data_IF_912329589784
#
_entry.id   IF_912329589784
#
_cell.length_a   1.000
_cell.length_b   1.000
_cell.length_c   1.000
_cell.angle_alpha   90.00
_cell.angle_beta   90.00
_cell.angle_gamma   90.00
#
_symmetry.space_group_name_H-M   'P 1'
#
loop_
_entity.id
_entity.type
_entity.pdbx_description
1 polymer ?
#
# COMPACT_ATOMS: atom_id res chain seq x y z
N UNK A 1 -9.35 18.00 29.63
CA UNK A 1 -8.61 17.43 28.95
C UNK A 1 -9.76 16.27 27.92
N UNK A 2 -10.12 16.55 26.78
CA UNK A 2 -10.75 15.55 26.57
C UNK A 2 -10.10 14.70 25.88
N UNK A 3 -9.96 13.14 26.19
CA UNK A 3 -8.56 12.22 26.22
C UNK A 3 -8.95 11.88 25.09
N UNK A 4 -10.27 11.50 24.86
CA UNK A 4 -10.78 9.98 24.14
C UNK A 4 -10.68 10.62 22.53
N UNK A 5 -11.33 11.95 22.34
CA UNK A 5 -11.02 12.69 20.78
C UNK A 5 -9.24 12.38 20.55
N UNK A 6 -8.67 13.01 21.55
CA UNK A 6 -6.81 13.07 21.08
C UNK A 6 -7.08 11.70 20.92
N UNK A 7 -7.25 10.77 21.47
CA UNK A 7 -6.24 8.90 21.31
C UNK A 7 -6.37 8.86 20.21
N UNK A 8 -8.01 9.05 19.69
CA UNK A 8 -8.59 8.76 18.32
C UNK A 8 -7.68 8.99 17.44
N UNK A 9 -7.30 10.52 17.21
CA UNK A 9 -6.53 10.92 16.38
C UNK A 9 -5.05 10.27 16.17
N UNK A 10 -4.50 10.66 17.97
CA UNK A 10 -2.79 10.06 17.97
C UNK A 10 -2.74 8.47 17.40
N UNK A 11 -4.00 7.68 17.13
CA UNK A 11 -3.32 6.14 17.08
C UNK A 11 -3.55 6.19 15.63
N UNK A 12 -4.06 7.54 14.24
CA UNK A 12 -4.24 6.84 13.12
C UNK A 12 -2.38 7.89 12.79
N UNK A 13 -1.48 7.30 12.68
CA UNK A 13 -0.16 8.21 12.23
C UNK A 13 -0.19 7.96 10.98
N UNK A 14 -0.89 7.14 9.75
CA UNK A 14 -0.62 7.72 8.49
C UNK A 14 -1.76 7.78 7.87
N UNK A 15 -2.24 8.36 6.87
CA UNK A 15 -3.53 8.66 6.31
C UNK A 15 -2.75 7.40 4.79
N UNK A 16 -3.84 6.31 4.54
CA UNK A 16 -3.88 5.87 3.39
C UNK A 16 -4.29 6.25 2.33
N UNK A 17 -3.69 6.23 1.49
CA UNK A 17 -4.57 6.70 -0.44
C UNK A 17 -3.93 5.74 -1.39
N UNK A 18 -4.87 5.98 -2.21
CA UNK A 18 -4.45 4.53 -3.58
C UNK A 18 -4.17 6.32 -4.54
N UNK A 19 -3.19 5.56 -5.42
CA UNK A 19 -2.64 6.40 -6.23
C UNK A 19 -3.36 5.90 -7.96
N UNK A 20 -3.66 7.23 -8.33
CA UNK A 20 -4.06 7.21 -9.63
C UNK A 20 -3.70 7.26 -10.75
N UNK A 21 -3.63 6.76 -11.63
CA UNK A 21 -3.12 7.09 -13.00
C UNK A 21 -3.66 8.58 -13.41
N UNK A 22 -2.91 9.10 -14.50
CA UNK A 22 -3.48 10.39 -15.22
C UNK A 22 -4.96 10.07 -15.81
N UNK A 23 -5.26 8.92 -16.21
CA UNK A 23 -6.58 8.56 -16.76
C UNK A 23 -7.30 7.87 -15.20
N UNK A 24 -6.93 8.39 -14.05
CA UNK A 24 -7.93 8.39 -12.85
C UNK A 24 -7.74 6.48 -13.04
N UNK A 25 -7.18 5.72 -12.94
CA UNK A 25 -7.30 4.41 -12.93
C UNK A 25 -6.81 3.93 -11.60
N UNK A 26 -6.92 3.47 -10.43
CA UNK A 26 -6.99 2.47 -9.25
C UNK A 26 -6.42 1.16 -9.77
N UNK A 27 -4.89 1.31 -9.86
CA UNK A 27 -4.39 -0.21 -10.36
C UNK A 27 -4.11 -1.01 -8.57
N UNK A 28 -4.30 -0.50 -7.95
CA UNK A 28 -4.06 -1.34 -6.75
C UNK A 28 -5.61 -1.99 -6.48
N UNK A 29 -6.35 -1.32 -6.61
CA UNK A 29 -7.82 -1.67 -6.24
C UNK A 29 -8.21 -2.74 -7.39
N UNK A 30 -7.85 -2.26 -8.37
CA UNK A 30 -7.95 -3.18 -10.02
C UNK A 30 -7.67 -4.78 -9.30
N UNK A 31 -5.43 -4.48 -9.10
CA UNK A 31 -5.57 -5.87 -8.46
C UNK A 31 -6.55 -6.64 -7.50
N UNK A 32 -6.91 -5.72 -6.49
CA UNK A 32 -7.38 -6.64 -5.10
C UNK A 32 -8.72 -6.95 -5.45
N UNK A 33 -9.32 -6.27 -6.39
CA UNK A 33 -11.05 -7.09 -6.45
C UNK A 33 -10.75 -8.14 -7.76
N UNK A 34 -9.34 -8.62 -7.97
CA UNK A 34 -8.90 -10.16 -8.56
C UNK A 34 -8.98 -11.12 -7.76
N UNK A 35 -8.71 -10.77 -6.42
CA UNK A 35 -8.13 -11.90 -5.55
C UNK A 35 -9.33 -12.50 -5.34
N UNK A 36 -9.62 -14.24 -5.56
CA UNK A 36 -10.88 -14.65 -5.24
C UNK A 36 -10.88 -15.39 -3.67
N UNK A 37 -9.67 -15.37 -3.06
CA UNK A 37 -9.02 -16.52 -2.21
C UNK A 37 -9.74 -15.10 -0.79
N UNK A 38 -10.90 -15.33 -0.63
CA UNK A 38 -11.55 -14.76 0.63
C UNK A 38 -10.63 -14.40 1.88
N UNK A 39 -9.86 -15.40 2.15
CA UNK A 39 -8.59 -15.48 3.21
C UNK A 39 -7.59 -14.60 2.52
N UNK A 40 -6.88 -14.74 1.72
CA UNK A 40 -6.15 -13.65 1.18
C UNK A 40 -6.74 -12.32 1.11
N UNK A 41 -7.74 -12.35 0.33
CA UNK A 41 -7.90 -10.86 0.53
C UNK A 41 -8.23 -9.94 1.70
N UNK A 42 -8.84 -10.94 2.83
CA UNK A 42 -9.08 -10.28 4.44
C UNK A 42 -7.79 -10.14 5.08
N UNK A 43 -6.70 -10.48 4.64
CA UNK A 43 -5.00 -10.64 5.33
C UNK A 43 -4.54 -9.20 4.46
N UNK A 44 -5.10 -8.74 3.14
CA UNK A 44 -4.67 -7.99 2.71
C UNK A 44 -4.79 -6.68 3.20
N UNK A 45 -6.37 -6.76 3.40
CA UNK A 45 -7.07 -5.52 3.65
C UNK A 45 -6.50 -4.62 5.47
N UNK A 46 -6.37 -6.35 6.32
CA UNK A 46 -5.91 -6.07 7.69
C UNK A 46 -4.47 -5.27 7.19
N UNK A 47 -3.59 -5.87 6.56
CA UNK A 47 -2.45 -5.76 6.95
C UNK A 47 -2.28 -4.15 6.73
N UNK A 48 -2.91 -3.80 5.91
CA UNK A 48 -3.37 -2.30 4.97
C UNK A 48 -3.32 -1.13 6.19
N UNK A 49 -4.86 -1.82 6.46
CA UNK A 49 -5.27 -0.68 7.77
C UNK A 49 -4.71 -0.53 9.10
N UNK A 50 -3.41 -1.66 9.42
CA UNK A 50 -2.61 -1.84 10.37
C UNK A 50 -1.68 -0.30 9.91
N UNK A 51 -0.91 -0.21 8.70
CA UNK A 51 -0.53 0.67 8.20
C UNK A 51 -0.67 1.96 9.05
N UNK A 52 -2.06 2.03 8.64
CA UNK A 52 -2.61 3.58 9.34
C UNK A 52 -1.75 3.57 11.37
N UNK A 53 -2.02 3.01 11.67
CA UNK A 53 -1.13 3.16 13.25
C UNK A 53 0.09 2.98 13.26
N UNK A 54 0.80 3.06 12.00
CA UNK A 54 2.04 2.61 11.93
C UNK A 54 2.87 1.28 12.11
N UNK A 55 1.97 0.26 11.99
CA UNK A 55 2.37 -0.90 12.09
C UNK A 55 2.52 -1.64 10.68
N UNK A 56 3.90 -1.48 10.08
CA UNK A 56 3.86 -2.13 8.54
C UNK A 56 4.04 -3.17 8.57
N UNK A 57 4.98 -4.38 9.74
CA UNK A 57 4.88 -5.67 9.63
C UNK A 57 5.51 -6.23 8.88
N UNK A 58 6.01 -7.21 8.18
CA UNK A 58 6.69 -7.54 7.00
C UNK A 58 6.45 -6.82 5.66
N UNK A 59 7.82 -6.07 6.31
CA UNK A 59 7.55 -4.95 4.67
C UNK A 59 9.35 -4.60 4.50
N UNK A 60 9.56 -4.59 2.99
CA UNK A 60 10.91 -4.44 2.68
C UNK A 60 11.13 -3.31 1.83
N UNK A 61 12.89 -2.09 1.76
CA UNK A 61 12.27 -1.15 0.39
C UNK A 61 12.74 -2.12 -0.77
N UNK A 62 12.23 -1.60 -1.59
CA UNK A 62 13.00 -1.74 -2.90
C UNK A 62 13.50 -1.53 -3.38
N UNK A 63 13.53 -0.16 -4.50
CA UNK A 63 14.22 0.82 -4.52
C UNK A 63 13.41 2.18 -4.80
N UNK A 64 14.17 3.39 -5.15
CA UNK A 64 13.56 4.46 -5.60
C UNK A 64 12.24 5.31 -4.61
N UNK A 65 12.33 4.65 -3.48
CA UNK A 65 11.12 5.32 -2.73
C UNK A 65 10.07 4.00 -2.59
N UNK A 66 9.87 3.09 -3.28
CA UNK A 66 9.12 2.28 -3.20
C UNK A 66 9.24 0.80 -2.12
N UNK A 67 8.61 0.64 -1.59
CA UNK A 67 8.39 -0.56 -0.72
C UNK A 67 7.43 -1.62 -0.65
N UNK A 68 8.06 -2.69 -0.18
CA UNK A 68 6.94 -3.99 -0.30
C UNK A 68 6.66 -4.02 0.65
N UNK A 69 4.71 -4.47 0.71
CA UNK A 69 3.99 -5.13 1.98
C UNK A 69 3.81 -6.47 1.80
N UNK A 70 4.41 -7.31 2.33
CA UNK A 70 4.44 -8.66 2.00
C UNK A 70 3.39 -9.62 3.25
N UNK A 71 2.62 -10.69 1.76
CA UNK A 71 0.99 -11.04 2.59
C UNK A 71 1.61 -12.68 2.28
N UNK A 72 1.73 -13.10 3.75
CA UNK A 72 2.65 -14.36 3.20
C UNK A 72 1.44 -15.03 3.33
N UNK A 73 0.21 -15.60 2.46
CA UNK A 73 -0.60 -16.15 2.56
C UNK A 73 -1.24 -16.59 1.23
N UNK A 74 -1.49 -17.95 1.21
CA UNK A 74 -1.66 -18.71 -0.32
C UNK A 74 -0.21 -18.60 -1.15
N UNK A 75 -0.72 -17.96 -2.11
CA UNK A 75 0.47 -17.71 -2.93
C UNK A 75 1.71 -16.46 -2.58
N UNK A 76 1.32 -16.14 -2.31
CA UNK A 76 2.20 -14.96 -1.32
C UNK A 76 1.61 -13.76 -1.88
N UNK A 77 1.69 -12.19 -1.34
CA UNK A 77 0.70 -11.37 -1.94
C UNK A 77 2.14 -10.46 -1.28
N UNK A 78 1.79 -9.12 -2.66
CA UNK A 78 2.58 -8.10 -2.62
C UNK A 78 1.71 -6.45 -2.97
N UNK A 79 2.24 -5.84 -1.96
CA UNK A 79 1.28 -4.65 -2.32
C UNK A 79 2.20 -3.48 -2.01
N UNK A 80 2.70 -2.99 -3.26
CA UNK A 80 3.71 -1.36 -3.32
C UNK A 80 3.04 -0.35 -2.97
N UNK A 81 4.11 -0.08 -2.30
CA UNK A 81 3.79 1.51 -1.63
C UNK A 81 4.87 2.77 -1.58
N UNK A 82 4.20 3.90 -1.14
CA UNK A 82 5.55 4.52 -1.09
C UNK A 82 4.90 5.61 0.21
N UNK A 83 6.05 6.27 0.35
CA UNK A 83 5.41 7.21 1.77
C UNK A 83 6.11 8.90 1.22
N UNK A 84 4.47 9.20 1.20
CA UNK A 84 5.03 11.12 0.63
C UNK A 84 4.61 11.74 1.81
N UNK A 85 5.75 12.89 1.73
CA UNK A 85 5.80 13.36 3.44
C UNK A 85 5.98 12.67 4.55
N UNK A 86 5.32 13.00 5.40
CA UNK A 86 5.78 11.58 6.65
C UNK A 86 4.49 11.13 7.13
N UNK A 87 3.86 11.70 6.18
CA UNK A 87 2.29 10.69 7.01
C UNK A 87 1.19 10.24 5.67
N UNK A 88 1.71 9.98 4.78
CA UNK A 88 0.95 9.57 3.78
C UNK A 88 1.69 8.21 3.22
N UNK A 89 0.78 7.20 3.15
CA UNK A 89 1.44 5.86 2.67
C UNK A 89 0.24 6.09 1.01
N UNK A 90 1.04 5.87 0.15
CA UNK A 90 0.39 5.84 -0.84
C UNK A 90 0.57 4.49 -1.76
N UNK A 91 -0.67 3.57 -1.82
CA UNK A 91 -0.65 2.18 -2.51
C UNK A 91 -0.81 2.73 -3.71
N UNK A 92 0.05 1.47 -4.44
CA UNK A 92 0.34 2.25 -5.73
C UNK A 92 0.12 1.30 -6.76
N UNK A 93 0.51 -0.30 -6.49
CA UNK A 93 -0.40 -1.23 -7.32
C UNK A 93 0.29 -2.63 -6.73
N UNK A 94 -0.34 -3.81 -6.91
CA UNK A 94 0.01 -5.09 -6.21
C UNK A 94 0.27 -5.97 -7.58
N UNK A 95 0.64 -7.34 -6.29
CA UNK A 95 0.80 -8.43 -7.37
C UNK A 95 1.46 -9.83 -6.20
N UNK A 96 1.68 -10.81 -6.96
CA UNK A 96 2.31 -11.82 -6.12
C UNK A 96 3.69 -12.09 -6.43
N UNK A 97 4.74 -13.16 -5.50
CA UNK A 97 6.06 -13.15 -5.73
C UNK A 97 6.79 -13.35 -7.41
N UNK A 98 5.12 -14.42 -8.26
CA UNK A 98 6.16 -14.73 -9.42
C UNK A 98 6.06 -13.07 -10.49
N UNK A 99 5.47 -12.00 -10.25
CA UNK A 99 5.43 -11.00 -11.01
C UNK A 99 5.97 -9.90 -10.27
N UNK A 100 6.99 -9.94 -9.04
CA UNK A 100 7.55 -9.27 -8.60
C UNK A 100 8.02 -8.16 -8.96
N UNK A 101 9.06 -8.93 -10.06
CA UNK A 101 10.51 -7.69 -11.16
C UNK A 101 9.31 -6.93 -11.40
N UNK A 102 8.50 -7.09 -12.41
CA UNK A 102 7.71 -6.47 -13.67
C UNK A 102 6.88 -4.87 -12.26
N UNK A 103 6.39 -5.66 -11.26
CA UNK A 103 5.38 -5.03 -10.27
C UNK A 103 6.32 -4.13 -9.68
N UNK A 104 7.33 -4.09 -9.17
CA UNK A 104 8.07 -3.23 -8.48
C UNK A 104 8.78 -2.40 -9.99
N UNK A 105 9.00 -2.65 -10.78
CA UNK A 105 9.16 -1.41 -12.58
C UNK A 105 7.77 -0.63 -12.13
N UNK A 106 6.71 -1.31 -12.12
CA UNK A 106 5.37 -0.16 -12.32
C UNK A 106 5.10 0.65 -11.04
N UNK A 107 5.40 -0.03 -9.97
CA UNK A 107 5.33 1.01 -8.37
C UNK A 107 6.37 1.75 -9.28
N UNK A 108 7.66 1.93 -9.22
CA UNK A 108 8.59 2.75 -9.52
C UNK A 108 7.58 4.17 -10.57
N UNK A 109 7.53 3.61 -11.45
CA UNK A 109 6.72 4.41 -12.80
C UNK A 109 5.57 5.20 -11.94
N UNK A 110 4.64 4.55 -11.27
CA UNK A 110 3.68 5.62 -10.56
C UNK A 110 4.01 6.37 -9.18
N UNK A 111 4.68 5.73 -8.56
CA UNK A 111 5.73 7.11 -7.58
C UNK A 111 6.30 8.22 -8.59
N UNK A 112 6.92 7.70 -9.77
CA UNK A 112 7.58 9.41 -10.27
C UNK A 112 6.38 9.97 -10.28
N UNK A 113 5.54 9.19 -11.29
CA UNK A 113 4.66 9.96 -11.56
C UNK A 113 3.43 10.84 -10.73
N UNK A 114 3.57 10.46 -9.65
CA UNK A 114 2.69 11.15 -8.67
C UNK A 114 3.53 12.01 -8.08
N UNK A 115 4.93 12.01 -8.19
CA UNK A 115 5.67 13.01 -7.28
C UNK A 115 5.77 14.79 -8.47
N UNK A 116 5.77 13.55 -9.62
CA UNK A 116 5.79 14.85 -11.11
C UNK A 116 4.56 16.14 -10.88
N UNK A 117 3.45 15.39 -10.73
CA UNK A 117 2.27 15.70 -10.29
C UNK A 117 1.76 16.40 -9.31
N UNK A 118 2.57 16.42 -8.33
CA UNK A 118 2.27 17.34 -7.02
C UNK A 118 3.01 18.45 -6.82
#
# INVERSE_FOLDING_TARGET
MTKDSFINDNYRVYEIRHYLTQSEKDLFMEWRRQIRDTKASMAIDRRINRMELGNFGDHRFCREGVWELRIDVGQGYRVYYAIAGTQLVLLLCGGDKRTQDADIDRACECWLDWQRRS
#
